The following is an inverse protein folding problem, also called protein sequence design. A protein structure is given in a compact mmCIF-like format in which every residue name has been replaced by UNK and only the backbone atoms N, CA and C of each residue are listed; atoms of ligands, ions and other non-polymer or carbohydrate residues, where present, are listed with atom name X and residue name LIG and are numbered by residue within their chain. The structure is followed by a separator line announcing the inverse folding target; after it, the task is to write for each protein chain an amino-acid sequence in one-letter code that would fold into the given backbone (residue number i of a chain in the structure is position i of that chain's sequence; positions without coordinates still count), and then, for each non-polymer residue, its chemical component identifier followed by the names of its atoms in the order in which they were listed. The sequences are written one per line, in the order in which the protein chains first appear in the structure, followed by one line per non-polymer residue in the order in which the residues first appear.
data_IF_070337695746
#
_entry.id   IF_070337695746
#
_cell.length_a   1.000
_cell.length_b   1.000
_cell.length_c   1.000
_cell.angle_alpha   90.00
_cell.angle_beta   90.00
_cell.angle_gamma   90.00
#
_symmetry.space_group_name_H-M   'P 1'
#
loop_
_entity.id
_entity.type
_entity.pdbx_description
1 polymer ?
#
# COMPACT_ATOMS: atom_id res chain seq x y z
N UNK A 1 -9.30 13.90 8.60
CA UNK A 1 -8.30 13.91 9.38
C UNK A 1 -6.90 14.21 8.98
N UNK A 2 -7.03 15.99 9.19
CA UNK A 2 -5.51 16.08 7.91
C UNK A 2 -6.43 17.52 8.08
N UNK A 3 -5.25 18.77 7.25
CA UNK A 3 -5.36 19.90 7.64
C UNK A 3 -5.75 20.58 5.78
N UNK A 4 -6.04 19.20 4.92
CA UNK A 4 -6.45 19.66 3.82
C UNK A 4 -7.84 18.32 2.74
N UNK A 5 -8.09 17.69 4.00
CA UNK A 5 -8.92 16.60 3.95
C UNK A 5 -10.15 17.20 3.32
N UNK A 6 -11.08 17.04 2.23
CA UNK A 6 -12.56 17.37 1.96
C UNK A 6 -13.24 16.39 2.97
N UNK A 7 -14.30 17.02 3.57
CA UNK A 7 -15.45 15.84 4.40
C UNK A 7 -16.05 15.45 3.13
N UNK A 8 -15.87 13.93 3.44
CA UNK A 8 -16.79 12.58 2.83
C UNK A 8 -18.02 12.82 3.10
N UNK A 9 -19.10 13.01 2.44
CA UNK A 9 -20.61 13.25 2.74
C UNK A 9 -21.08 12.42 1.77
N UNK A 10 -20.72 11.64 1.29
CA UNK A 10 -21.59 10.11 0.52
C UNK A 10 -20.98 9.00 1.18
N UNK A 11 -21.60 8.28 0.60
CA UNK A 11 -21.18 6.53 0.44
C UNK A 11 -20.12 6.78 -0.80
N UNK A 12 -20.58 7.24 -2.06
CA UNK A 12 -19.64 6.91 -3.14
C UNK A 12 -18.24 7.72 -2.97
N UNK A 13 -18.28 8.72 -2.46
CA UNK A 13 -16.98 9.44 -1.91
C UNK A 13 -16.25 8.71 -0.88
N UNK A 14 -17.15 8.41 0.56
CA UNK A 14 -16.30 7.21 0.68
C UNK A 14 -15.41 5.89 -0.31
N UNK A 15 -16.10 5.50 -0.86
CA UNK A 15 -15.65 4.52 -1.76
C UNK A 15 -14.70 5.10 -2.77
N UNK A 16 -14.73 6.17 -3.38
CA UNK A 16 -13.64 6.52 -3.83
C UNK A 16 -12.55 7.15 -3.51
N UNK A 17 -12.58 7.45 -2.25
CA UNK A 17 -11.37 8.52 -1.12
C UNK A 17 -10.63 6.46 -0.74
N UNK A 18 -11.88 5.57 -0.41
CA UNK A 18 -10.93 4.20 -0.28
C UNK A 18 -9.97 3.32 -1.13
N UNK A 19 -10.50 3.88 -2.07
CA UNK A 19 -9.64 3.14 -3.47
C UNK A 19 -8.68 3.94 -3.82
N UNK A 20 -8.71 5.24 -3.76
CA UNK A 20 -6.95 6.01 -3.88
C UNK A 20 -6.61 6.05 -2.45
N UNK A 21 -6.84 5.67 -1.31
CA UNK A 21 -5.87 5.59 -0.01
C UNK A 21 -5.40 3.76 -0.20
N UNK A 22 -5.96 2.94 -0.98
CA UNK A 22 -5.45 1.65 -1.16
C UNK A 22 -4.49 1.37 -2.19
N UNK A 23 -4.78 2.50 -2.97
CA UNK A 23 -3.56 2.55 -4.32
C UNK A 23 -2.40 3.25 -4.03
N UNK A 24 -2.58 4.29 -3.30
CA UNK A 24 -1.75 5.11 -2.72
C UNK A 24 -0.56 3.76 -1.92
N UNK A 25 -0.87 3.03 -1.08
CA UNK A 25 -0.52 2.05 -0.12
C UNK A 25 0.37 1.33 -0.90
N UNK A 26 -0.09 0.47 -2.25
CA UNK A 26 -0.04 -0.34 -3.03
C UNK A 26 1.57 0.13 -3.75
N UNK A 27 1.37 1.77 -4.13
CA UNK A 27 2.59 2.27 -4.91
C UNK A 27 3.88 2.35 -4.07
N UNK A 28 3.08 2.58 -2.29
CA UNK A 28 4.24 2.49 -1.07
C UNK A 28 4.65 1.35 -0.96
N UNK A 29 3.78 -0.01 -1.07
CA UNK A 29 4.55 -1.35 -0.79
C UNK A 29 5.76 -1.32 -1.94
N UNK A 30 4.89 -1.46 -2.94
CA UNK A 30 6.30 -1.56 -4.34
C UNK A 30 7.18 -0.70 -4.30
N UNK A 31 7.59 0.37 -3.38
CA UNK A 31 8.93 1.05 -3.07
C UNK A 31 9.55 -0.16 -2.12
N UNK A 32 8.97 -0.65 -0.90
CA UNK A 32 9.34 -0.77 0.04
C UNK A 32 10.00 -2.75 0.16
N UNK A 33 8.98 -3.58 -1.06
CA UNK A 33 9.55 -4.70 -0.94
C UNK A 33 10.23 -4.80 -1.53
N UNK A 34 10.73 -4.33 -2.31
CA UNK A 34 12.56 -4.35 -2.70
C UNK A 34 13.49 -4.81 -1.66
N UNK A 35 13.54 -3.79 -0.50
CA UNK A 35 14.31 -3.35 0.60
C UNK A 35 13.98 -4.71 1.17
N UNK A 36 12.96 -5.17 1.27
CA UNK A 36 12.34 -6.23 2.44
C UNK A 36 13.72 -7.18 1.89
N UNK A 37 13.40 -7.71 0.22
CA UNK A 37 13.46 -9.29 -0.22
C UNK A 37 15.08 -9.28 0.03
N UNK A 38 16.16 -7.81 -0.31
CA UNK A 38 17.00 -7.84 -0.34
C UNK A 38 17.52 -8.10 1.52
N UNK A 39 16.78 -7.42 2.41
CA UNK A 39 17.19 -7.50 4.14
C UNK A 39 16.77 -9.18 4.64
N UNK A 40 15.88 -9.96 3.53
CA UNK A 40 15.71 -10.73 4.13
C UNK A 40 16.84 -12.00 4.09
N UNK A 41 17.01 -12.80 5.29
CA UNK A 41 17.97 -13.95 5.39
C UNK A 41 17.37 -15.40 5.26
N UNK A 42 15.80 -15.59 5.47
CA UNK A 42 15.47 -16.75 4.83
C UNK A 42 14.63 -16.96 3.70
N UNK A 43 15.09 -17.92 2.76
CA UNK A 43 15.00 -18.46 1.43
C UNK A 43 13.55 -17.92 1.02
N UNK A 44 12.56 -18.98 2.15
CA UNK A 44 11.08 -18.99 1.85
C UNK A 44 10.69 -17.81 2.17
N UNK A 45 10.83 -16.76 2.62
CA UNK A 45 10.50 -15.32 2.85
C UNK A 45 10.39 -14.46 1.82
N UNK A 46 11.93 -14.62 1.32
CA UNK A 46 11.92 -13.77 0.32
C UNK A 46 11.79 -14.27 -1.01
N UNK A 47 11.51 -15.32 -1.27
CA UNK A 47 10.89 -15.77 -2.11
C UNK A 47 9.10 -15.74 -2.42
N UNK A 48 8.46 -15.65 -0.88
CA UNK A 48 7.34 -14.99 -1.11
C UNK A 48 7.01 -13.58 -1.25
N UNK A 49 8.03 -13.19 -0.32
CA UNK A 49 7.83 -10.95 -0.84
C UNK A 49 8.35 -10.77 -1.94
N UNK A 50 9.37 -11.62 -3.13
CA UNK A 50 9.17 -11.67 -4.69
C UNK A 50 7.77 -12.02 -5.55
N UNK A 51 7.14 -13.18 -5.10
CA UNK A 51 6.24 -13.43 -5.86
C UNK A 51 5.04 -12.60 -5.52
N UNK A 52 4.95 -11.98 -4.47
CA UNK A 52 3.91 -10.99 -4.08
C UNK A 52 4.24 -9.61 -4.98
N UNK A 53 5.19 -9.26 -5.36
CA UNK A 53 5.75 -8.18 -5.99
C UNK A 53 5.83 -8.47 -7.69
#
# INVERSE_FOLDING_TARGET
MGLFTKDIKTLDELFDHGLRDIYYAENQILKALPKLIEASTNPQLRRGLKDHL
#
